data_IF_068386866177
#
_entry.id   IF_068386866177
#
_cell.length_a   1.000
_cell.length_b   1.000
_cell.length_c   1.000
_cell.angle_alpha   90.00
_cell.angle_beta   90.00
_cell.angle_gamma   90.00
#
_symmetry.space_group_name_H-M   'P 1'
#
loop_
_entity.id
_entity.type
_entity.pdbx_description
1 polymer ?
#
# COMPACT_ATOMS: atom_id res chain seq x y z
N UNK A 1 -38.88 -19.71 -20.82
CA UNK A 1 -38.00 -20.10 -19.80
C UNK A 1 -36.90 -20.24 -20.22
N UNK A 2 -35.95 -19.68 -20.03
CA UNK A 2 -35.09 -19.86 -20.79
C UNK A 2 -33.28 -20.18 -19.38
N UNK A 3 -33.06 -21.22 -19.28
CA UNK A 3 -32.10 -21.24 -18.17
C UNK A 3 -30.64 -21.37 -18.69
N UNK A 4 -30.64 -20.04 -17.54
CA UNK A 4 -28.72 -19.37 -17.71
C UNK A 4 -27.46 -20.03 -17.69
N UNK A 5 -26.49 -21.00 -17.68
CA UNK A 5 -25.56 -21.59 -17.45
C UNK A 5 -25.30 -20.91 -16.26
N UNK A 6 -24.92 -21.47 -15.11
CA UNK A 6 -23.90 -20.74 -14.06
C UNK A 6 -22.50 -21.00 -14.16
N UNK A 7 -21.87 -20.46 -14.50
CA UNK A 7 -20.62 -20.63 -14.71
C UNK A 7 -19.99 -21.28 -13.08
N UNK A 8 -19.29 -21.85 -12.61
CA UNK A 8 -19.35 -23.11 -12.07
C UNK A 8 -18.47 -22.10 -10.75
N UNK A 9 -18.92 -21.69 -9.87
CA UNK A 9 -18.15 -21.63 -8.14
C UNK A 9 -17.41 -22.61 -7.96
N UNK A 10 -16.33 -23.05 -8.07
CA UNK A 10 -15.18 -23.63 -7.54
C UNK A 10 -14.99 -23.26 -6.11
N UNK A 11 -15.52 -24.14 -4.94
CA UNK A 11 -15.42 -24.24 -3.35
C UNK A 11 -13.55 -24.03 -3.50
N UNK A 12 -13.53 -23.37 -3.12
CA UNK A 12 -12.31 -23.28 -2.11
C UNK A 12 -11.85 -24.03 -0.96
N UNK A 13 -11.42 -25.11 -1.51
CA UNK A 13 -10.45 -26.26 -0.14
C UNK A 13 -10.27 -25.35 0.99
N UNK A 14 -10.45 -26.07 2.13
CA UNK A 14 -9.87 -25.13 3.34
C UNK A 14 -8.54 -26.08 3.89
N UNK A 15 -7.57 -25.52 3.98
CA UNK A 15 -6.47 -25.85 4.36
C UNK A 15 -5.17 -25.25 3.98
N UNK A 16 -4.76 -24.35 4.65
CA UNK A 16 -3.41 -24.89 5.24
C UNK A 16 -3.26 -23.98 6.84
N UNK A 17 -2.18 -24.13 7.58
CA UNK A 17 -2.74 -23.96 9.38
C UNK A 17 -2.21 -22.50 9.65
N UNK A 18 -3.15 -21.99 9.86
CA UNK A 18 -3.01 -20.57 11.32
C UNK A 18 -2.47 -19.23 10.59
N UNK A 19 -3.18 -18.74 9.83
CA UNK A 19 -2.39 -17.18 9.37
C UNK A 19 -3.43 -16.02 9.30
N UNK A 20 -4.22 -15.76 9.82
CA UNK A 20 -5.35 -14.20 9.71
C UNK A 20 -5.42 -14.28 11.06
N UNK A 21 -5.81 -15.06 12.12
CA UNK A 21 -6.14 -14.95 13.13
C UNK A 21 -5.73 -15.25 14.02
N UNK A 22 -3.93 -15.83 14.24
CA UNK A 22 -3.24 -16.25 14.79
C UNK A 22 -2.43 -14.67 15.65
N UNK A 23 -1.96 -14.50 16.92
CA UNK A 23 -1.44 -13.24 17.09
C UNK A 23 0.06 -13.23 16.51
N UNK A 24 -1.00 -12.09 15.53
CA UNK A 24 0.72 -11.43 14.44
C UNK A 24 1.08 -10.94 15.45
N UNK A 25 2.61 -11.01 15.46
CA UNK A 25 3.48 -10.03 16.41
C UNK A 25 2.75 -9.02 15.42
N UNK A 26 2.77 -7.87 16.58
CA UNK A 26 2.11 -6.63 16.03
C UNK A 26 3.08 -5.90 15.34
N UNK A 27 4.00 -5.79 15.49
CA UNK A 27 5.28 -5.58 14.13
C UNK A 27 5.06 -6.28 12.60
N UNK A 28 4.72 -6.73 12.47
CA UNK A 28 4.56 -7.40 11.08
C UNK A 28 3.18 -8.25 10.47
N UNK A 29 1.97 -7.35 10.69
CA UNK A 29 0.68 -7.63 10.39
C UNK A 29 0.73 -7.19 8.96
N UNK A 30 1.21 -6.19 8.01
CA UNK A 30 1.77 -6.05 6.62
C UNK A 30 1.92 -7.37 6.04
N UNK A 31 1.99 -8.31 6.34
CA UNK A 31 2.69 -9.64 5.92
C UNK A 31 1.46 -10.50 6.08
N UNK A 32 0.57 -9.84 6.30
CA UNK A 32 -0.69 -11.11 6.51
C UNK A 32 -1.94 -10.26 6.25
N UNK A 33 -2.39 -8.93 6.43
CA UNK A 33 -3.10 -8.39 5.86
C UNK A 33 -2.83 -7.64 4.41
N UNK A 34 -3.67 -7.36 3.72
CA UNK A 34 -3.80 -6.49 2.63
C UNK A 34 -3.72 -7.38 1.60
N UNK A 35 -3.67 -6.70 0.18
CA UNK A 35 -3.32 -7.78 -0.86
C UNK A 35 -1.75 -7.94 -1.17
N UNK A 36 -1.76 -9.60 -1.22
CA UNK A 36 -0.66 -10.40 -1.35
C UNK A 36 -0.47 -11.21 -2.80
N UNK A 37 0.37 -11.07 -3.77
CA UNK A 37 0.63 -11.76 -4.58
C UNK A 37 1.01 -13.21 -4.29
N UNK A 38 -0.01 -14.40 -4.64
CA UNK A 38 0.36 -15.31 -4.25
C UNK A 38 0.42 -16.13 -5.75
N UNK A 39 0.56 -17.61 -6.08
CA UNK A 39 0.37 -18.49 -7.50
C UNK A 39 -1.43 -18.77 -7.43
N UNK A 40 -1.40 -17.69 -8.88
CA UNK A 40 -2.61 -17.75 -9.34
C UNK A 40 -3.06 -16.41 -9.83
N UNK A 41 -3.32 -16.01 -8.29
CA UNK A 41 -4.00 -14.65 -7.92
C UNK A 41 -3.83 -13.92 -7.02
N UNK A 42 -4.38 -13.24 -5.99
CA UNK A 42 -4.15 -12.68 -5.29
C UNK A 42 -4.97 -12.93 -3.44
N UNK A 43 -4.25 -13.13 -2.96
CA UNK A 43 -4.85 -13.07 -1.14
C UNK A 43 -4.99 -11.82 -0.76
N UNK A 44 -6.25 -11.10 0.04
CA UNK A 44 -6.86 -10.60 0.36
C UNK A 44 -7.50 -10.79 1.71
N UNK A 45 -6.77 -9.62 2.85
CA UNK A 45 -7.45 -9.56 4.27
C UNK A 45 -7.58 -8.00 4.68
N UNK A 46 -8.86 -7.77 5.34
CA UNK A 46 -8.99 -6.72 6.11
C UNK A 46 -9.61 -7.03 7.25
N UNK A 47 -9.25 -6.32 8.48
CA UNK A 47 -9.99 -5.81 9.55
C UNK A 47 -11.06 -5.25 9.45
N UNK A 48 -12.01 -5.70 9.52
CA UNK A 48 -13.80 -4.82 9.64
C UNK A 48 -14.77 -5.81 10.79
N UNK A 49 -14.35 -5.65 11.72
CA UNK A 49 -15.28 -6.88 12.97
C UNK A 49 -16.75 -5.98 13.05
N UNK A 50 -16.90 -5.54 12.60
CA UNK A 50 -18.54 -5.45 12.98
C UNK A 50 -19.42 -4.84 11.24
N UNK A 51 -18.75 -5.27 10.07
CA UNK A 51 -19.16 -5.62 9.06
C UNK A 51 -20.24 -6.71 8.58
N UNK A 52 -20.86 -6.43 7.97
CA UNK A 52 -22.02 -7.60 7.67
C UNK A 52 -21.57 -8.58 6.31
N UNK A 53 -20.96 -7.96 5.39
CA UNK A 53 -20.43 -8.33 4.79
C UNK A 53 -19.29 -7.82 3.89
N UNK A 54 -18.44 -8.06 3.05
CA UNK A 54 -16.46 -7.60 2.52
C UNK A 54 -16.37 -8.41 1.27
N UNK A 55 -16.80 -7.59 0.09
CA UNK A 55 -16.61 -8.07 -1.05
C UNK A 55 -15.29 -7.40 -1.10
N UNK A 56 -14.49 -7.64 -2.41
CA UNK A 56 -13.52 -7.04 -3.33
C UNK A 56 -14.21 -6.51 -4.55
N UNK A 57 -14.04 -5.17 -4.83
CA UNK A 57 -14.56 -4.37 -5.97
C UNK A 57 -12.64 -4.13 -6.76
N UNK A 58 -12.91 -4.12 -8.46
CA UNK A 58 -11.56 -3.96 -8.77
C UNK A 58 -12.36 -3.75 -10.31
N UNK A 59 -11.06 -3.59 -11.05
CA UNK A 59 -10.94 -3.60 -12.91
C UNK A 59 -11.76 -4.64 -13.11
N UNK A 60 -11.08 -6.02 -12.86
CA UNK A 60 -11.48 -7.20 -13.31
C UNK A 60 -12.87 -7.63 -13.04
N UNK A 61 -13.65 -7.20 -11.91
CA UNK A 61 -15.04 -7.34 -11.71
C UNK A 61 -16.11 -6.77 -12.03
N UNK A 62 -15.58 -5.18 -13.08
CA UNK A 62 -16.21 -4.06 -13.24
C UNK A 62 -16.98 -3.31 -12.21
N UNK A 63 -15.93 -3.24 -11.01
CA UNK A 63 -16.09 -2.41 -9.75
C UNK A 63 -17.40 -2.79 -9.07
N UNK A 64 -18.00 -4.02 -9.25
CA UNK A 64 -19.41 -4.56 -8.56
C UNK A 64 -19.62 -4.99 -7.17
N UNK A 65 -19.87 -4.42 -6.24
CA UNK A 65 -19.86 -4.88 -4.99
C UNK A 65 -20.54 -6.89 -4.82
N UNK A 66 -20.04 -7.55 -4.36
CA UNK A 66 -21.04 -8.84 -4.03
C UNK A 66 -20.81 -9.87 -5.08
N UNK A 67 -19.62 -9.77 -6.05
CA UNK A 67 -19.10 -10.97 -7.46
C UNK A 67 -18.05 -11.70 -6.43
N UNK A 68 -17.45 -10.74 -5.86
CA UNK A 68 -15.84 -11.17 -4.85
C UNK A 68 -16.12 -11.45 -3.67
N UNK A 69 -16.93 -12.15 -2.49
CA UNK A 69 -16.95 -12.34 -1.26
C UNK A 69 -15.72 -12.78 -0.76
N UNK A 70 -15.21 -11.87 0.10
CA UNK A 70 -14.62 -12.52 1.38
C UNK A 70 -15.49 -13.19 2.75
N UNK A 71 -14.50 -14.26 3.35
CA UNK A 71 -14.89 -15.01 4.42
C UNK A 71 -14.59 -13.94 5.69
N UNK A 72 -15.43 -14.11 6.58
CA UNK A 72 -15.47 -13.62 7.79
C UNK A 72 -14.74 -14.77 8.69
N UNK A 73 -13.73 -14.26 9.87
CA UNK A 73 -13.19 -14.86 10.45
C UNK A 73 -13.65 -14.49 12.37
N UNK A 74 -13.90 -15.29 13.08
CA UNK A 74 -14.02 -15.08 14.93
C UNK A 74 -13.37 -13.62 14.97
N UNK A 75 -12.31 -13.48 14.67
CA UNK A 75 -11.45 -12.47 15.09
C UNK A 75 -11.75 -10.96 14.51
N UNK A 76 -12.66 -11.16 12.94
CA UNK A 76 -13.08 -9.89 12.40
C UNK A 76 -12.19 -9.62 11.70
N UNK A 77 -11.38 -10.48 10.88
CA UNK A 77 -10.97 -10.22 9.84
C UNK A 77 -11.76 -11.02 8.46
N UNK A 78 -11.97 -10.07 7.50
CA UNK A 78 -12.37 -11.00 6.31
C UNK A 78 -11.08 -11.32 5.25
N UNK A 79 -11.05 -12.46 4.77
CA UNK A 79 -9.91 -12.61 3.57
C UNK A 79 -10.58 -13.63 2.75
N UNK A 80 -9.47 -13.62 1.44
CA UNK A 80 -9.73 -14.74 0.70
C UNK A 80 -9.29 -14.77 -0.26
N UNK A 81 -9.18 -15.49 -1.33
CA UNK A 81 -7.75 -15.46 -2.35
C UNK A 81 -8.71 -15.00 -3.77
N UNK A 82 -8.62 -14.27 -4.71
CA UNK A 82 -9.00 -14.06 -5.77
C UNK A 82 -7.77 -14.74 -7.14
N UNK A 83 -8.86 -15.36 -7.89
CA UNK A 83 -8.02 -16.01 -9.04
C UNK A 83 -7.62 -14.82 -9.89
N UNK A 84 -6.60 -15.06 -11.11
CA UNK A 84 -6.31 -14.49 -12.09
C UNK A 84 -6.77 -12.71 -12.20
N UNK A 85 -6.50 -12.26 -10.84
CA UNK A 85 -5.54 -10.34 -10.62
C UNK A 85 -4.48 -10.71 -10.58
N UNK A 86 -4.09 -9.66 -11.33
CA UNK A 86 -2.14 -9.70 -11.72
C UNK A 86 -1.61 -8.06 -10.73
N UNK A 87 -0.32 -7.74 -10.94
CA UNK A 87 0.01 -6.76 -10.42
C UNK A 87 -0.57 -5.04 -11.07
N UNK A 88 -0.82 -4.09 -10.51
CA UNK A 88 -1.46 -3.20 -11.36
C UNK A 88 -2.63 -2.74 -10.99
N UNK A 89 -3.60 -4.47 -10.24
CA UNK A 89 -5.19 -4.13 -10.73
C UNK A 89 -5.14 -3.28 -9.49
N UNK A 90 -6.67 -2.27 -9.85
CA UNK A 90 -6.88 -1.46 -8.30
C UNK A 90 -7.91 -2.27 -8.24
N UNK A 91 -8.16 -1.70 -7.01
CA UNK A 91 -9.47 -2.43 -6.23
C UNK A 91 -9.97 -1.83 -5.08
N UNK A 92 -10.98 -1.93 -4.34
CA UNK A 92 -11.35 -1.55 -3.04
C UNK A 92 -12.16 -2.57 -2.10
N UNK A 93 -12.27 -2.14 -0.83
CA UNK A 93 -13.46 -2.88 -0.44
C UNK A 93 -14.66 -2.72 -0.29
N UNK A 94 -15.53 -2.89 -1.22
CA UNK A 94 -16.97 -2.84 -0.46
C UNK A 94 -17.05 -3.83 0.51
N UNK A 95 -17.86 -2.80 1.46
CA UNK A 95 -18.30 -2.93 2.82
C UNK A 95 -19.52 -2.94 3.03
N UNK A 96 -20.26 -3.30 3.55
CA UNK A 96 -21.87 -3.30 4.09
C UNK A 96 -21.98 -3.39 5.22
N UNK A 97 -22.35 -2.15 6.24
CA UNK A 97 -22.21 -1.87 7.48
C UNK A 97 -23.12 -2.73 8.44
N UNK A 98 -23.22 -2.62 9.61
CA UNK A 98 -24.35 -3.04 10.40
C UNK A 98 -25.68 -2.60 10.14
N UNK A 99 -25.65 -1.31 9.69
CA UNK A 99 -26.92 -0.58 9.10
C UNK A 99 -27.38 -0.63 8.21
N UNK A 100 -26.66 -1.66 7.37
CA UNK A 100 -27.02 -1.45 6.15
C UNK A 100 -26.23 -1.19 4.68
N UNK A 101 -25.82 0.20 4.72
CA UNK A 101 -25.17 1.07 4.20
C UNK A 101 -24.05 0.04 3.72
N UNK A 102 -24.03 0.04 1.53
CA UNK A 102 -22.63 -0.13 1.84
C UNK A 102 -21.49 1.36 1.43
N UNK A 103 -20.30 0.93 1.95
CA UNK A 103 -18.81 1.72 1.84
C UNK A 103 -17.94 1.07 0.99
N UNK A 104 -17.32 1.96 0.01
CA UNK A 104 -15.84 1.52 -0.62
C UNK A 104 -15.14 2.24 0.27
N UNK A 105 -13.88 1.43 0.35
CA UNK A 105 -13.05 1.71 1.29
C UNK A 105 -11.23 0.89 0.62
N UNK A 106 -10.47 1.92 0.42
CA UNK A 106 -9.22 1.88 -0.06
C UNK A 106 -8.34 0.95 1.29
N UNK A 107 -7.86 0.00 0.35
CA UNK A 107 -6.83 -1.05 1.62
C UNK A 107 -6.14 -0.36 2.93
N UNK A 108 -6.79 -0.50 3.85
CA UNK A 108 -5.98 0.18 5.19
C UNK A 108 -4.41 0.07 5.62
N UNK A 109 -3.60 -1.42 4.74
CA UNK A 109 -2.40 -1.83 4.70
C UNK A 109 -1.89 -1.88 3.23
N UNK A 110 -2.72 -1.34 2.22
CA UNK A 110 -2.50 -1.44 0.70
C UNK A 110 -1.03 -0.71 0.56
N UNK A 111 -0.32 -1.80 -0.18
CA UNK A 111 1.12 -1.41 -0.53
C UNK A 111 1.22 -0.43 -1.67
N UNK A 112 0.48 0.34 -2.80
CA UNK A 112 0.28 1.37 -3.54
C UNK A 112 -1.26 1.66 -3.76
N UNK A 113 -1.31 2.96 -4.30
CA UNK A 113 -2.29 3.77 -4.69
C UNK A 113 -2.76 4.30 -5.94
N UNK A 114 -3.60 5.00 -6.32
CA UNK A 114 -4.24 5.31 -7.62
C UNK A 114 -3.47 6.89 -7.33
N UNK A 115 -3.19 7.58 -8.30
CA UNK A 115 -2.39 9.04 -7.94
C UNK A 115 -3.57 9.52 -7.78
N UNK A 116 -3.93 10.83 -6.74
CA UNK A 116 -4.92 11.50 -6.19
C UNK A 116 -5.77 12.44 -7.49
N UNK A 117 -6.80 12.79 -7.59
CA UNK A 117 -7.85 12.20 -6.83
C UNK A 117 -8.73 11.14 -6.85
N UNK A 118 -8.11 10.02 -7.36
CA UNK A 118 -8.71 8.80 -7.12
C UNK A 118 -7.97 7.83 -5.36
N UNK A 119 -8.88 7.13 -5.34
CA UNK A 119 -8.85 6.49 -4.15
C UNK A 119 -8.34 4.70 -4.05
N UNK A 120 -8.57 4.18 -5.44
CA UNK A 120 -8.56 2.60 -5.18
C UNK A 120 -6.84 2.21 -4.78
N UNK A 121 -6.80 1.21 -3.82
CA UNK A 121 -5.30 0.59 -3.72
C UNK A 121 -5.34 -0.15 -4.82
N UNK A 122 -3.67 -0.52 -5.35
CA UNK A 122 -3.45 -1.10 -6.49
C UNK A 122 -2.71 -2.56 -5.58
N UNK A 123 -3.34 -3.36 -6.13
CA UNK A 123 -1.90 -4.82 -6.51
C UNK A 123 -0.67 -4.88 -6.45
N UNK A 124 -0.18 -4.44 -5.48
CA UNK A 124 1.47 -4.69 -5.43
C UNK A 124 2.55 -5.16 -4.52
N UNK A 125 3.55 -5.93 -5.48
CA UNK A 125 4.54 -6.23 -4.52
C UNK A 125 5.55 -5.55 -4.65
N UNK A 126 5.70 -5.76 -2.94
CA UNK A 126 7.49 -5.24 -2.64
C UNK A 126 8.44 -5.95 -3.03
N UNK A 127 8.44 -7.24 -3.20
CA UNK A 127 9.63 -8.03 -3.76
C UNK A 127 10.08 -7.73 -4.57
N UNK A 128 11.31 -7.82 -5.29
CA UNK A 128 12.04 -7.50 -6.27
C UNK A 128 12.93 -6.67 -6.35
N UNK A 129 12.78 -5.79 -5.39
CA UNK A 129 14.12 -4.39 -5.13
C UNK A 129 15.50 -5.24 -4.92
N UNK A 130 16.82 -4.93 -5.31
CA UNK A 130 17.89 -5.17 -5.02
C UNK A 130 18.80 -4.38 -4.16
N UNK A 131 18.55 -4.11 -2.70
CA UNK A 131 19.15 -3.04 -2.12
C UNK A 131 20.41 -3.39 -2.50
N UNK A 132 21.67 -1.92 -2.10
CA UNK A 132 22.65 -1.87 -1.93
C UNK A 132 23.58 -1.47 -0.81
N UNK A 133 22.82 -0.98 0.10
CA UNK A 133 23.02 0.04 1.26
C UNK A 133 23.97 -0.86 2.70
N UNK A 134 24.10 -2.04 1.70
CA UNK A 134 24.47 -3.05 3.43
C UNK A 134 25.40 -2.80 4.24
N UNK A 135 26.48 -1.83 3.38
CA UNK A 135 27.57 -1.58 4.38
C UNK A 135 27.20 -0.09 4.94
N UNK A 136 25.91 0.50 4.82
CA UNK A 136 25.48 2.05 5.16
C UNK A 136 24.55 1.12 6.23
N UNK A 137 23.77 0.20 6.66
CA UNK A 137 23.32 -0.38 7.51
C UNK A 137 24.17 -1.23 8.33
N UNK A 138 25.23 -1.49 8.27
CA UNK A 138 26.06 -2.42 9.53
C UNK A 138 26.26 -1.44 9.77
N UNK A 139 27.05 0.14 9.58
CA UNK A 139 27.39 0.85 10.41
C UNK A 139 26.12 1.38 11.15
N UNK A 140 25.57 1.39 10.66
CA UNK A 140 23.97 2.86 11.58
C UNK A 140 24.07 1.67 12.44
N UNK A 141 24.13 0.19 12.89
CA UNK A 141 23.37 -0.78 13.36
C UNK A 141 24.78 -0.42 15.16
N UNK A 142 25.78 0.14 14.92
CA UNK A 142 26.82 0.33 15.64
C UNK A 142 27.35 1.71 16.24
N UNK A 143 26.50 2.52 15.60
CA UNK A 143 26.61 4.27 15.43
C UNK A 143 26.02 4.38 16.72
N UNK A 144 26.74 5.54 17.45
CA UNK A 144 26.11 6.08 18.63
C UNK A 144 25.59 7.43 18.15
N UNK A 145 24.98 7.34 18.00
CA UNK A 145 23.72 9.12 17.08
C UNK A 145 23.56 9.58 17.69
N UNK A 146 24.02 9.34 19.30
CA UNK A 146 23.54 10.82 20.41
C UNK A 146 25.39 11.49 20.48
N UNK A 147 26.39 10.88 20.00
CA UNK A 147 27.46 10.95 20.35
C UNK A 147 28.16 11.56 18.65
N UNK A 148 27.17 11.44 17.49
CA UNK A 148 27.78 11.70 16.32
C UNK A 148 27.38 13.08 15.76
N UNK A 149 27.66 13.96 14.66
CA UNK A 149 27.38 14.65 14.16
C UNK A 149 25.46 14.42 13.03
N UNK A 150 25.05 15.49 13.64
CA UNK A 150 23.76 15.44 13.38
C UNK A 150 23.32 16.73 12.87
N UNK A 151 22.94 17.29 11.69
CA UNK A 151 22.63 17.94 10.74
C UNK A 151 21.03 17.48 9.49
N UNK A 152 20.51 18.00 9.58
CA UNK A 152 19.20 17.52 9.09
C UNK A 152 18.99 18.62 7.97
N UNK A 153 18.86 17.60 6.81
CA UNK A 153 18.28 18.77 6.13
C UNK A 153 16.21 18.01 5.68
N UNK A 154 15.60 19.45 6.14
CA UNK A 154 13.83 18.93 6.22
C UNK A 154 13.09 19.09 4.62
N UNK A 155 12.61 17.90 3.76
CA UNK A 155 12.04 18.55 2.82
C UNK A 155 10.64 17.93 3.10
N UNK A 156 10.11 19.07 2.27
CA UNK A 156 8.92 18.44 1.60
C UNK A 156 9.17 18.43 -0.15
N UNK A 157 9.17 17.45 -0.31
CA UNK A 157 9.12 16.87 -1.86
C UNK A 157 8.41 16.99 -3.00
N UNK A 158 7.09 17.25 -2.69
CA UNK A 158 6.27 18.19 -3.45
C UNK A 158 6.49 20.16 -3.92
N UNK A 159 7.34 20.12 -2.80
CA UNK A 159 7.95 21.85 -3.23
C UNK A 159 9.07 21.57 -3.67
N UNK A 160 10.16 20.68 -3.03
CA UNK A 160 11.70 21.09 -3.14
C UNK A 160 12.23 21.57 -4.04
N UNK A 161 11.65 21.37 -5.46
CA UNK A 161 11.91 21.48 -6.85
C UNK A 161 10.94 21.29 -7.85
N UNK A 162 10.70 22.21 -8.66
CA UNK A 162 9.41 21.84 -9.76
C UNK A 162 10.60 21.37 -11.30
N UNK A 163 9.82 20.65 -11.95
CA UNK A 163 10.09 20.20 -13.27
C UNK A 163 10.13 21.42 -14.33
N UNK A 164 11.15 21.67 -15.06
CA UNK A 164 10.68 22.30 -16.18
C UNK A 164 9.71 21.91 -17.48
N UNK A 165 9.52 20.86 -17.66
CA UNK A 165 8.95 20.35 -18.71
C UNK A 165 7.23 20.09 -18.47
N UNK A 166 7.13 20.82 -17.46
CA UNK A 166 5.37 21.27 -17.15
C UNK A 166 4.71 20.15 -16.37
N UNK A 167 5.19 19.03 -15.93
CA UNK A 167 4.99 18.40 -14.85
C UNK A 167 4.96 18.70 -13.84
N UNK A 168 4.01 18.40 -13.16
CA UNK A 168 3.75 19.01 -11.47
C UNK A 168 4.71 18.64 -10.42
N UNK A 169 5.00 17.34 -10.93
CA UNK A 169 6.37 17.24 -9.52
C UNK A 169 7.25 16.31 -10.49
N UNK A 170 8.90 16.07 -10.05
CA UNK A 170 9.72 14.97 -9.92
C UNK A 170 9.10 14.20 -9.70
N UNK A 171 9.39 12.56 -10.05
CA UNK A 171 9.67 11.23 -9.69
C UNK A 171 10.75 11.05 -8.64
N UNK A 172 10.45 10.12 -7.41
CA UNK A 172 11.14 9.44 -6.82
C UNK A 172 13.08 9.24 -7.33
N UNK A 173 13.04 8.96 -8.42
CA UNK A 173 14.00 9.08 -8.63
C UNK A 173 15.14 9.99 -9.89
N UNK A 174 14.05 10.86 -10.03
CA UNK A 174 15.09 12.18 -10.23
C UNK A 174 15.29 13.19 -9.18
N UNK A 175 14.31 12.71 -8.13
CA UNK A 175 15.00 13.46 -6.71
C UNK A 175 15.77 12.76 -5.73
N UNK A 176 16.03 11.51 -6.11
CA UNK A 176 16.89 10.59 -5.08
C UNK A 176 18.38 11.34 -5.92
N UNK A 177 18.52 11.27 -6.94
CA UNK A 177 19.55 11.96 -7.77
C UNK A 177 19.99 13.34 -7.23
N UNK A 178 19.43 14.18 -7.23
CA UNK A 178 19.15 15.75 -7.22
C UNK A 178 19.29 16.26 -5.81
N UNK A 179 18.55 15.53 -4.78
CA UNK A 179 18.58 15.89 -3.45
C UNK A 179 19.94 15.32 -2.86
N UNK A 180 19.96 14.20 -3.29
CA UNK A 180 21.76 13.56 -3.00
C UNK A 180 22.49 14.65 -3.27
N UNK A 181 23.04 14.56 -4.61
CA UNK A 181 23.75 15.46 -4.62
C UNK A 181 24.18 16.92 -4.09
N UNK A 182 22.55 17.45 -3.86
CA UNK A 182 22.41 18.66 -3.36
C UNK A 182 22.73 18.65 -1.72
N UNK A 183 22.83 17.53 -0.85
CA UNK A 183 22.64 17.87 -0.06
C UNK A 183 24.07 16.90 0.98
N UNK A 184 24.81 16.54 -0.12
CA UNK A 184 26.28 16.27 0.16
C UNK A 184 27.18 17.27 -0.30
N UNK A 185 26.48 18.02 -0.76
CA UNK A 185 27.31 19.74 -1.64
C UNK A 185 27.26 20.26 -0.30
N UNK A 186 26.33 20.49 0.60
CA UNK A 186 25.90 21.38 1.48
C UNK A 186 26.30 20.90 2.83
N UNK A 187 26.95 19.32 3.25
CA UNK A 187 27.65 18.93 4.08
C UNK A 187 26.42 18.30 5.16
N UNK A 188 25.09 18.20 4.86
CA UNK A 188 24.22 17.41 5.25
C UNK A 188 24.29 16.20 5.85
N UNK A 189 24.03 15.54 6.97
CA UNK A 189 24.10 14.54 7.81
C UNK A 189 22.80 13.31 7.09
N UNK A 190 21.88 13.94 7.29
CA UNK A 190 20.68 13.29 6.98
C UNK A 190 19.41 14.36 6.55
N UNK A 191 18.63 13.46 5.46
CA UNK A 191 17.37 14.03 5.18
C UNK A 191 16.29 13.86 5.90
N UNK A 192 15.60 14.58 6.73
CA UNK A 192 13.94 14.56 6.70
C UNK A 192 12.64 14.97 6.11
N UNK A 193 11.89 13.69 5.87
CA UNK A 193 10.71 13.97 4.62
C UNK A 193 9.62 14.66 5.79
N UNK A 194 8.69 15.29 5.12
CA UNK A 194 7.67 15.57 5.36
C UNK A 194 6.96 14.29 5.00
N UNK A 195 5.69 14.23 5.82
CA UNK A 195 4.88 12.79 5.51
C UNK A 195 4.99 12.72 4.18
N UNK A 196 5.86 11.32 3.35
CA UNK A 196 5.45 10.64 2.68
C UNK A 196 4.46 9.61 1.87
N UNK A 197 3.66 9.30 2.80
CA UNK A 197 2.42 8.72 2.98
C UNK A 197 1.44 9.14 2.22
N UNK A 198 0.58 7.49 1.84
CA UNK A 198 -0.50 8.30 0.82
C UNK A 198 -1.58 9.25 1.50
N UNK A 199 -1.90 10.44 0.86
CA UNK A 199 -3.04 11.66 1.54
C UNK A 199 -3.33 12.27 0.46
N UNK A 200 -5.01 12.77 0.32
CA UNK A 200 -5.11 12.49 -0.93
C UNK A 200 -5.15 14.42 -1.24
N UNK A 201 -4.85 15.38 -0.05
CA UNK A 201 -4.80 16.51 -0.23
C UNK A 201 -3.16 17.35 -0.04
N UNK A 202 -3.26 17.96 -1.23
CA UNK A 202 -1.50 18.59 -1.06
C UNK A 202 -1.31 19.67 -0.04
N UNK A 203 -2.52 20.68 0.10
CA UNK A 203 -2.40 21.81 1.18
C UNK A 203 -1.91 20.99 2.28
N UNK A 204 -1.90 19.63 3.07
CA UNK A 204 -1.50 18.87 4.39
C UNK A 204 -0.50 18.39 4.77
N UNK A 205 0.56 19.15 3.47
CA UNK A 205 1.74 18.50 3.56
C UNK A 205 2.29 17.34 3.53
N UNK A 206 0.95 16.61 3.50
CA UNK A 206 0.79 14.81 4.02
C UNK A 206 0.75 14.92 5.22
N UNK A 207 0.57 15.84 6.06
CA UNK A 207 -0.19 15.56 7.90
C UNK A 207 -1.51 15.03 7.73
N UNK A 208 -2.50 14.87 6.62
CA UNK A 208 -3.73 14.42 6.40
C UNK A 208 -3.29 12.87 5.69
N UNK A 209 -2.87 12.23 6.43
CA UNK A 209 -2.46 10.97 6.21
C UNK A 209 -4.05 9.76 5.55
N UNK A 210 -3.99 8.86 4.64
CA UNK A 210 -5.40 7.78 4.44
C UNK A 210 -4.77 6.49 3.85
N UNK A 211 -3.29 6.25 3.38
CA UNK A 211 -2.80 5.58 3.26
C UNK A 211 -1.01 5.27 3.56
N UNK A 212 -1.45 4.63 4.95
CA UNK A 212 -0.18 4.81 5.59
C UNK A 212 0.91 3.52 5.23
N UNK A 213 0.38 2.50 4.38
CA UNK A 213 1.66 1.36 4.12
C UNK A 213 2.52 1.91 2.98
N UNK A 214 2.13 2.65 2.09
CA UNK A 214 2.59 3.07 0.64
C UNK A 214 3.01 4.30 0.85
N UNK A 215 4.38 4.80 0.25
CA UNK A 215 4.57 5.83 -0.16
C UNK A 215 3.47 6.50 -1.01
N UNK A 216 3.49 7.88 -1.27
CA UNK A 216 2.92 8.07 -2.52
C UNK A 216 2.88 8.35 -3.61
N UNK A 217 1.97 7.93 -4.39
CA UNK A 217 1.89 8.00 -5.93
C UNK A 217 2.19 9.00 -6.69
N UNK A 218 2.19 9.96 -6.23
CA UNK A 218 2.52 11.15 -6.73
C UNK A 218 3.84 11.47 -7.37
N UNK A 219 5.16 10.51 -6.74
CA UNK A 219 6.31 10.42 -6.90
C UNK A 219 6.55 9.53 -7.48
N UNK A 220 5.85 8.39 -8.20
CA UNK A 220 5.98 7.15 -8.96
C UNK A 220 5.54 5.80 -7.72
N UNK A 221 6.23 4.93 -8.23
CA UNK A 221 6.20 3.24 -7.60
C UNK A 221 6.80 2.96 -6.79
N UNK A 222 6.33 2.36 -5.49
CA UNK A 222 7.07 1.92 -4.43
C UNK A 222 8.70 1.56 -4.58
N UNK A 223 8.71 1.19 -5.49
CA UNK A 223 10.23 0.83 -6.09
C UNK A 223 10.70 2.08 -5.82
N UNK A 224 10.74 3.21 -6.84
CA UNK A 224 11.07 4.12 -6.97
C UNK A 224 11.38 5.26 -5.59
N UNK A 225 11.10 5.04 -4.67
CA UNK A 225 10.91 5.37 -3.64
C UNK A 225 12.28 4.84 -2.92
N UNK A 226 12.28 3.20 -3.00
CA UNK A 226 13.78 2.40 -2.52
C UNK A 226 14.89 2.47 -3.36
#
# INVERSE_FOLDING_TARGET
>A
MLTVPQKGLLRIQPGAPGTFDQPVDGTTLYRYWGAHLVTGGVRFAVWAPNAREVSVISDSNGWTAGRDWLHSSDTGVWHGTLQNLTPGTRYKYAVRTHSGHLLEKADPVGFYFERRPQTASVVWSLRDFAWRDGDWLQRRATTDWMRTPLSIYEVHLGSWRRPKDGRQFFNYRELAHALADYVTELGHTHVQLLPITEHPFDGSWGYQTTGYFAPTSRFGAPQDFQ
#
